data_IF_512414850979
#
_entry.id   IF_512414850979
#
_cell.length_a   1.000
_cell.length_b   1.000
_cell.length_c   1.000
_cell.angle_alpha   90.00
_cell.angle_beta   90.00
_cell.angle_gamma   90.00
#
_symmetry.space_group_name_H-M   'P 1'
#
loop_
_entity.id
_entity.type
_entity.pdbx_description
1 polymer ?
#
# COMPACT_ATOMS: atom_id res chain seq x y z
N UNK A 1 40.73 -59.69 -24.11
CA UNK A 1 40.26 -58.91 -22.58
C UNK A 1 39.97 -57.71 -23.09
N UNK A 2 39.08 -57.55 -22.65
CA UNK A 2 37.78 -56.72 -22.77
C UNK A 2 38.11 -55.04 -22.18
N UNK A 3 38.55 -54.37 -21.98
CA UNK A 3 38.55 -53.51 -21.51
C UNK A 3 37.65 -52.11 -21.56
N UNK A 4 37.02 -52.15 -20.64
CA UNK A 4 35.70 -51.33 -20.63
C UNK A 4 36.11 -50.13 -20.29
N UNK A 5 35.49 -48.76 -20.68
CA UNK A 5 35.69 -46.96 -20.69
C UNK A 5 34.42 -47.17 -19.74
N UNK A 6 34.85 -46.90 -18.46
CA UNK A 6 33.33 -45.94 -17.67
C UNK A 6 33.47 -44.18 -18.09
N UNK A 7 32.69 -44.54 -19.18
CA UNK A 7 31.90 -42.31 -18.66
C UNK A 7 31.59 -42.05 -17.60
N UNK A 8 32.31 -41.43 -16.64
CA UNK A 8 31.63 -40.62 -15.86
C UNK A 8 30.94 -39.37 -15.99
N UNK A 9 29.32 -39.52 -16.19
CA UNK A 9 28.61 -38.58 -16.70
C UNK A 9 28.51 -37.27 -15.24
N UNK A 10 29.19 -36.58 -15.31
CA UNK A 10 28.83 -35.48 -14.44
C UNK A 10 27.92 -34.28 -14.25
N UNK A 11 27.13 -34.76 -13.60
CA UNK A 11 25.73 -34.03 -13.51
C UNK A 11 25.58 -32.57 -12.68
N UNK A 12 26.57 -31.76 -13.50
CA UNK A 12 26.38 -30.68 -13.61
C UNK A 12 24.53 -29.55 -12.38
N UNK A 13 23.90 -29.63 -11.45
CA UNK A 13 23.32 -29.37 -10.82
C UNK A 13 23.62 -28.18 -10.98
N UNK A 14 22.34 -27.09 -11.89
CA UNK A 14 22.83 -25.69 -11.69
C UNK A 14 22.05 -25.53 -10.69
N UNK A 15 22.37 -24.93 -9.51
CA UNK A 15 21.78 -24.16 -8.59
C UNK A 15 21.54 -23.02 -8.92
N UNK A 16 20.40 -22.45 -9.81
CA UNK A 16 19.14 -21.60 -9.79
C UNK A 16 19.98 -21.08 -8.46
N UNK A 17 20.51 -20.06 -8.12
CA UNK A 17 20.43 -19.40 -6.97
C UNK A 17 19.66 -17.84 -7.23
N UNK A 18 18.07 -17.92 -6.95
CA UNK A 18 17.48 -17.10 -7.13
C UNK A 18 18.23 -15.66 -6.26
N UNK A 19 18.43 -14.72 -7.04
CA UNK A 19 18.98 -13.73 -6.19
C UNK A 19 18.15 -12.95 -5.21
N UNK A 20 18.22 -13.17 -3.93
CA UNK A 20 17.47 -12.94 -2.67
C UNK A 20 18.32 -10.98 -3.13
N UNK A 21 16.95 -10.87 -3.93
CA UNK A 21 16.65 -9.00 -3.57
C UNK A 21 16.72 -8.97 -2.13
N UNK A 22 17.95 -8.78 -1.38
CA UNK A 22 18.42 -7.98 -0.32
C UNK A 22 17.71 -6.59 -1.00
N UNK A 23 17.65 -5.67 -0.17
CA UNK A 23 16.88 -4.01 -0.84
C UNK A 23 18.17 -3.39 -0.30
N UNK A 24 19.06 -3.31 -1.01
CA UNK A 24 20.06 -2.93 -1.35
C UNK A 24 19.75 -1.50 -2.08
N UNK A 25 19.42 -0.48 -1.25
CA UNK A 25 19.28 0.69 -2.26
C UNK A 25 17.96 0.87 -1.46
N UNK A 26 17.04 0.82 -0.54
CA UNK A 26 15.75 1.57 0.34
C UNK A 26 16.42 2.55 1.01
N UNK A 27 16.00 3.65 0.65
CA UNK A 27 16.42 4.92 1.17
C UNK A 27 15.03 5.58 1.58
N UNK A 28 15.48 6.46 2.88
CA UNK A 28 14.38 7.74 3.58
C UNK A 28 13.79 8.57 1.96
N UNK A 29 12.84 8.79 2.48
CA UNK A 29 11.92 9.53 1.15
C UNK A 29 12.40 11.01 0.97
N UNK A 30 13.21 11.81 2.24
CA UNK A 30 13.48 13.13 2.38
C UNK A 30 14.67 13.52 3.05
N UNK A 31 15.34 14.57 2.80
CA UNK A 31 16.78 14.83 3.72
C UNK A 31 17.12 15.04 4.84
N UNK A 32 16.02 14.34 5.59
CA UNK A 32 16.28 14.59 7.12
C UNK A 32 16.64 13.13 7.46
N UNK A 33 17.81 12.88 8.61
CA UNK A 33 18.66 12.05 8.67
C UNK A 33 18.09 11.48 10.14
N UNK A 34 17.07 12.21 10.64
CA UNK A 34 17.04 11.70 12.35
C UNK A 34 16.07 10.21 12.12
N UNK A 35 15.57 9.64 11.11
CA UNK A 35 15.04 8.31 10.63
C UNK A 35 16.52 7.29 10.93
N UNK A 36 17.37 7.46 9.97
CA UNK A 36 18.43 6.90 10.11
C UNK A 36 19.05 6.50 10.90
N UNK A 37 19.32 8.17 11.78
CA UNK A 37 20.27 8.10 12.72
C UNK A 37 19.52 7.53 14.21
N UNK A 38 18.24 6.90 14.22
CA UNK A 38 17.52 6.64 15.28
C UNK A 38 17.07 7.50 16.75
N UNK A 39 16.79 8.45 15.92
CA UNK A 39 15.90 9.60 16.58
C UNK A 39 14.66 9.53 16.84
N UNK A 40 13.83 10.27 17.39
CA UNK A 40 12.49 9.96 18.13
C UNK A 40 11.41 10.44 16.97
N UNK A 41 10.65 10.42 17.10
CA UNK A 41 9.57 10.19 16.00
C UNK A 41 9.31 12.01 15.76
N UNK A 42 9.13 12.55 17.00
CA UNK A 42 9.73 14.00 17.20
C UNK A 42 10.74 14.79 16.13
N UNK A 43 11.52 14.16 15.63
CA UNK A 43 12.76 14.76 15.37
C UNK A 43 12.33 14.45 13.68
N UNK A 44 11.13 14.10 12.86
CA UNK A 44 10.74 13.41 11.06
C UNK A 44 9.75 13.75 11.74
N UNK A 45 8.35 13.82 12.43
CA UNK A 45 7.00 13.56 12.42
C UNK A 45 6.50 14.89 12.39
N UNK A 46 6.50 15.42 11.03
CA UNK A 46 5.20 16.26 11.09
C UNK A 46 3.76 16.50 11.81
N UNK A 47 2.94 17.21 13.02
CA UNK A 47 1.94 16.90 13.64
C UNK A 47 1.01 17.44 12.50
N UNK A 48 -0.47 17.19 12.70
CA UNK A 48 -1.51 17.93 12.63
C UNK A 48 -1.65 19.16 12.98
N UNK A 49 -2.65 19.67 13.00
CA UNK A 49 -3.56 21.21 13.61
C UNK A 49 -3.30 21.07 15.55
N UNK A 50 -3.72 19.61 15.44
CA UNK A 50 -3.54 19.27 17.13
C UNK A 50 -2.23 19.50 17.79
N UNK A 51 -1.07 19.63 17.61
CA UNK A 51 0.63 19.63 17.79
C UNK A 51 1.16 18.36 18.48
N UNK A 52 0.08 17.37 17.99
CA UNK A 52 0.52 15.60 19.20
C UNK A 52 1.52 15.41 17.86
N UNK A 53 2.53 14.76 18.26
CA UNK A 53 3.20 14.03 17.34
C UNK A 53 2.59 13.02 16.68
N UNK A 54 2.18 12.15 16.92
CA UNK A 54 1.42 10.85 16.88
C UNK A 54 -0.06 11.16 15.72
N UNK A 55 -0.53 12.24 15.78
CA UNK A 55 -1.38 12.93 14.62
C UNK A 55 -0.43 12.64 13.48
N UNK A 56 0.90 12.91 12.68
CA UNK A 56 1.46 12.70 11.46
C UNK A 56 1.66 11.35 11.29
N UNK A 57 1.23 10.48 12.09
CA UNK A 57 1.47 8.48 11.71
C UNK A 57 0.76 8.04 10.95
N UNK A 58 0.74 7.29 10.33
CA UNK A 58 -0.21 5.93 9.96
C UNK A 58 -1.28 5.59 11.18
N UNK A 59 -2.37 5.80 10.73
CA UNK A 59 -3.61 4.69 11.36
C UNK A 59 -4.55 5.57 11.79
N UNK A 60 -5.11 5.06 12.67
CA UNK A 60 -6.27 5.72 13.85
C UNK A 60 -5.62 6.81 14.35
N UNK A 61 -5.23 7.66 14.32
CA UNK A 61 -4.42 9.07 14.43
C UNK A 61 -4.59 10.21 15.55
N UNK A 62 -5.81 10.52 14.25
CA UNK A 62 -6.27 12.01 13.88
C UNK A 62 -7.70 11.96 14.71
N UNK A 63 -7.82 13.37 15.18
CA UNK A 63 -9.71 13.54 15.89
C UNK A 63 -9.54 12.63 17.12
N UNK A 64 -8.43 12.75 17.83
CA UNK A 64 -8.94 11.47 19.12
C UNK A 64 -9.17 10.05 19.12
N UNK A 65 -7.85 9.80 17.42
CA UNK A 65 -8.12 8.67 17.13
C UNK A 65 -9.46 7.89 16.23
N UNK A 66 -10.22 8.75 16.16
CA UNK A 66 -11.56 8.59 14.67
C UNK A 66 -11.29 9.08 13.57
N UNK A 67 -10.09 9.21 12.85
CA UNK A 67 -10.20 9.62 11.54
C UNK A 67 -8.42 8.86 11.42
N UNK A 68 -8.96 7.85 10.09
CA UNK A 68 -7.23 7.36 9.59
C UNK A 68 -6.63 8.23 8.93
N UNK A 69 -5.21 7.72 8.95
CA UNK A 69 -4.07 8.89 8.45
C UNK A 69 -4.06 7.58 7.43
N UNK A 70 -3.73 7.65 5.99
CA UNK A 70 -3.46 6.33 5.22
C UNK A 70 -1.80 6.58 5.02
N UNK A 71 -1.13 7.49 5.46
CA UNK A 71 0.69 7.62 5.13
C UNK A 71 1.10 8.18 6.31
N UNK A 72 2.51 8.30 6.32
CA UNK A 72 3.22 9.25 6.83
C UNK A 72 3.54 10.84 6.93
N UNK A 73 3.26 11.46 7.59
CA UNK A 73 3.84 13.34 7.39
C UNK A 73 4.76 13.13 7.62
N UNK A 74 5.85 13.72 6.88
CA UNK A 74 7.23 14.27 6.96
C UNK A 74 7.33 15.91 7.36
N UNK A 75 7.77 16.20 8.13
CA UNK A 75 8.54 18.00 8.42
C UNK A 75 9.60 18.51 7.45
N UNK A 76 9.85 19.41 6.54
CA UNK A 76 11.11 19.56 5.99
C UNK A 76 12.32 20.18 7.29
N UNK A 77 13.24 19.68 6.72
CA UNK A 77 14.80 20.47 7.88
C UNK A 77 15.24 21.65 6.82
N UNK A 78 14.71 22.19 5.68
CA UNK A 78 15.14 23.18 5.55
C UNK A 78 13.81 24.13 4.40
N UNK A 79 14.35 25.63 5.28
CA UNK A 79 13.17 26.78 4.26
C UNK A 79 13.60 28.02 3.78
N UNK A 80 13.07 28.69 3.28
CA UNK A 80 13.57 29.74 2.32
C UNK A 80 12.88 30.94 3.34
N UNK A 81 13.30 32.28 2.99
CA UNK A 81 13.15 33.48 3.55
C UNK A 81 11.76 33.48 3.71
N UNK A 82 10.80 32.98 3.12
CA UNK A 82 9.55 33.40 3.12
C UNK A 82 8.32 32.06 3.91
N UNK A 83 9.77 31.29 4.67
CA UNK A 83 8.91 30.35 5.22
C UNK A 83 8.52 28.61 4.70
N UNK A 84 9.17 28.93 3.58
CA UNK A 84 8.30 27.71 2.18
C UNK A 84 9.33 26.68 2.17
N UNK A 85 8.85 25.21 2.29
CA UNK A 85 9.82 24.19 2.32
C UNK A 85 10.76 24.14 1.15
N UNK A 86 12.36 23.64 1.58
CA UNK A 86 13.14 23.69 0.01
C UNK A 86 13.56 21.52 0.02
N UNK A 87 13.50 21.24 0.62
CA UNK A 87 13.63 19.91 1.16
C UNK A 87 13.04 18.92 -0.41
N UNK A 88 14.22 18.41 -1.00
CA UNK A 88 13.84 17.93 -2.26
C UNK A 88 13.11 16.02 -1.65
N UNK A 89 12.25 15.49 -2.36
CA UNK A 89 11.72 14.80 -2.46
C UNK A 89 12.06 12.98 -2.97
N UNK A 90 12.39 12.31 -2.81
CA UNK A 90 13.30 11.71 -3.77
C UNK A 90 12.67 9.74 -3.41
N UNK A 91 12.60 9.11 -4.37
CA UNK A 91 12.00 7.89 -4.94
C UNK A 91 13.17 7.12 -4.18
N UNK A 92 12.11 6.06 -3.28
CA UNK A 92 12.11 5.64 -2.07
C UNK A 92 13.08 4.28 -2.99
N UNK A 93 12.77 3.81 -3.94
CA UNK A 93 13.77 2.47 -4.56
C UNK A 93 13.31 2.79 -6.02
N UNK A 94 13.87 2.10 -6.65
CA UNK A 94 13.69 1.90 -7.93
C UNK A 94 12.19 1.72 -8.23
N UNK A 95 11.74 2.31 -10.06
CA UNK A 95 10.49 1.99 -9.76
C UNK A 95 10.13 2.81 -11.54
N UNK A 96 8.43 2.55 -11.69
CA UNK A 96 7.98 3.72 -12.65
C UNK A 96 7.30 4.95 -12.02
N UNK A 97 7.36 5.96 -12.63
CA UNK A 97 6.04 6.84 -12.07
C UNK A 97 4.75 6.60 -13.23
N UNK A 98 3.98 6.06 -12.45
CA UNK A 98 2.66 6.02 -12.59
C UNK A 98 1.38 6.54 -12.45
N UNK A 99 1.68 7.84 -11.97
CA UNK A 99 0.81 8.71 -11.97
C UNK A 99 1.55 10.10 -11.50
N UNK A 100 1.47 11.29 -12.30
CA UNK A 100 1.44 12.68 -11.40
C UNK A 100 0.25 13.88 -11.57
N UNK A 101 -0.04 14.60 -10.59
CA UNK A 101 -0.92 15.77 -10.66
C UNK A 101 -0.08 16.29 -10.44
N UNK A 102 0.08 17.62 -10.95
CA UNK A 102 0.82 18.80 -11.10
C UNK A 102 -0.66 19.96 -10.42
N UNK A 103 -1.61 19.77 -10.46
CA UNK A 103 -2.53 20.95 -10.06
C UNK A 103 -2.76 20.86 -8.70
N UNK A 104 -2.46 21.79 -7.66
CA UNK A 104 -3.11 21.62 -6.75
C UNK A 104 -3.85 21.55 -5.37
N UNK A 105 -5.04 21.96 -6.59
CA UNK A 105 -6.86 21.96 -6.20
C UNK A 105 -7.31 20.75 -6.39
N UNK A 106 -6.91 20.08 -7.38
CA UNK A 106 -7.38 18.50 -7.79
C UNK A 106 -7.64 17.49 -6.82
N UNK A 107 -7.19 17.32 -5.38
CA UNK A 107 -7.06 16.29 -4.86
C UNK A 107 -6.47 16.99 -3.44
N UNK A 108 -7.31 16.76 -2.14
CA UNK A 108 -6.61 16.72 -0.64
C UNK A 108 -5.10 16.19 -0.64
N UNK A 109 -4.35 15.41 -1.60
CA UNK A 109 -3.05 15.09 -1.74
C UNK A 109 -2.09 16.52 -2.74
N UNK A 110 -3.30 17.15 -2.93
CA UNK A 110 -2.32 18.24 -3.81
C UNK A 110 -1.68 18.19 -5.03
N UNK A 111 -0.27 18.42 -5.01
CA UNK A 111 0.69 17.90 -5.78
C UNK A 111 0.99 17.00 -5.45
N UNK A 112 1.13 15.38 -6.33
CA UNK A 112 1.61 14.36 -6.07
C UNK A 112 2.06 13.49 -6.95
N UNK A 113 3.27 12.34 -6.84
CA UNK A 113 3.69 11.66 -7.96
C UNK A 113 3.40 10.40 -6.85
N UNK A 114 2.94 9.08 -8.09
CA UNK A 114 2.69 7.54 -7.33
C UNK A 114 4.20 6.69 -8.26
N UNK A 115 4.87 6.54 -7.84
CA UNK A 115 5.96 5.41 -8.08
C UNK A 115 5.05 3.72 -7.76
N UNK A 116 5.16 2.94 -8.90
CA UNK A 116 5.00 1.53 -8.45
C UNK A 116 6.45 1.21 -8.91
N UNK A 117 7.21 0.19 -7.86
CA UNK A 117 7.70 -0.63 -8.15
C UNK A 117 7.38 -2.16 -8.77
N UNK A 118 7.49 -1.85 -9.76
CA UNK A 118 7.16 -3.29 -10.58
C UNK A 118 8.25 -4.11 -10.69
N UNK A 119 9.38 -3.93 -10.26
CA UNK A 119 10.47 -5.21 -10.22
C UNK A 119 9.93 -5.99 -8.94
N UNK A 120 9.45 -5.59 -8.24
CA UNK A 120 9.06 -5.92 -6.58
C UNK A 120 8.59 -7.23 -6.74
N UNK A 121 8.34 -7.99 -5.75
CA UNK A 121 7.45 -9.02 -5.53
C UNK A 121 7.04 -9.38 -4.36
N UNK A 122 5.40 -8.47 -3.92
CA UNK A 122 4.33 -8.59 -4.41
C UNK A 122 4.82 -6.96 -5.08
N UNK A 123 4.15 -6.70 -6.51
CA UNK A 123 4.29 -5.48 -6.85
C UNK A 123 3.86 -4.14 -5.98
N UNK A 124 4.47 -3.02 -5.89
CA UNK A 124 3.73 -2.24 -4.72
C UNK A 124 3.97 -0.68 -5.50
N UNK A 125 3.13 0.25 -4.59
CA UNK A 125 3.38 1.54 -5.39
C UNK A 125 3.82 2.50 -3.94
N UNK A 126 4.69 3.81 -3.80
CA UNK A 126 4.37 4.79 -3.11
C UNK A 126 4.07 6.03 -3.29
N UNK A 127 3.30 6.89 -2.82
CA UNK A 127 2.97 7.83 -2.97
C UNK A 127 3.44 9.31 -2.37
N UNK A 128 3.72 10.25 -2.82
CA UNK A 128 4.57 11.60 -2.33
C UNK A 128 3.39 12.59 -2.85
N UNK A 129 3.08 13.14 -1.83
CA UNK A 129 2.21 14.61 -1.95
C UNK A 129 2.26 15.56 -1.22
N UNK A 130 1.82 16.55 -1.53
CA UNK A 130 2.03 18.07 -1.12
C UNK A 130 2.79 18.91 -1.57
N UNK A 131 3.41 18.14 -2.77
CA UNK A 131 4.73 18.90 -3.05
C UNK A 131 4.50 20.58 -3.20
N UNK A 132 5.77 21.29 -3.59
CA UNK A 132 5.55 22.38 -4.11
C UNK A 132 5.83 22.53 -5.54
N UNK A 133 6.05 21.66 -5.88
CA UNK A 133 6.84 21.69 -7.69
C UNK A 133 7.14 20.04 -7.85
N UNK A 134 6.51 19.54 -9.36
CA UNK A 134 7.27 18.09 -9.43
C UNK A 134 8.14 18.39 -10.08
N UNK A 135 9.66 17.39 -10.06
CA UNK A 135 10.92 17.53 -10.96
C UNK A 135 10.78 17.57 -12.61
N UNK A 136 11.16 18.25 -13.33
CA UNK A 136 11.30 17.63 -14.46
C UNK A 136 11.68 16.44 -14.54
N UNK A 137 11.29 16.07 -16.11
CA UNK A 137 10.95 14.58 -16.30
C UNK A 137 10.52 13.29 -15.83
N UNK A 138 10.02 13.53 -14.47
CA UNK A 138 8.79 12.91 -14.02
C UNK A 138 7.42 12.65 -14.62
N UNK A 139 7.55 12.02 -15.05
CA UNK A 139 5.93 12.36 -16.02
C UNK A 139 5.58 10.70 -16.21
N UNK A 140 4.20 10.31 -16.06
CA UNK A 140 3.78 9.30 -16.31
C UNK A 140 4.83 8.22 -17.33
N UNK A 141 5.48 6.85 -17.27
CA UNK A 141 6.08 6.26 -17.82
C UNK A 141 7.18 6.45 -17.35
N UNK A 142 8.05 7.47 -16.96
CA UNK A 142 9.45 7.58 -16.83
C UNK A 142 9.80 6.32 -15.86
N UNK A 143 11.13 6.10 -15.65
CA UNK A 143 11.48 5.15 -14.94
C UNK A 143 12.86 5.96 -14.01
N UNK A 144 12.87 5.69 -12.37
CA UNK A 144 13.03 5.88 -11.86
C UNK A 144 14.11 5.20 -10.69
N UNK A 145 15.24 6.05 -10.60
CA UNK A 145 16.06 4.87 -9.34
C UNK A 145 15.89 5.75 -7.89
N UNK A 146 15.95 5.01 -7.19
CA UNK A 146 16.39 4.98 -6.01
C UNK A 146 17.44 6.12 -5.51
N UNK A 147 16.80 7.16 -4.57
CA UNK A 147 17.10 8.92 -4.50
C UNK A 147 16.91 9.83 -6.00
N UNK A 148 16.01 9.09 -6.72
CA UNK A 148 15.79 10.23 -7.74
C UNK A 148 14.65 11.46 -7.30
N UNK A 149 15.38 12.37 -7.68
CA UNK A 149 14.15 14.04 -6.95
C UNK A 149 12.96 13.63 -7.92
N UNK A 150 12.14 13.66 -7.15
CA UNK A 150 10.93 13.75 -7.65
C UNK A 150 10.03 14.84 -7.67
N UNK A 151 10.53 15.96 -6.73
CA UNK A 151 9.76 17.38 -6.68
C UNK A 151 10.07 18.11 -5.04
N UNK A 152 9.94 19.31 -5.18
CA UNK A 152 10.21 20.07 -3.78
C UNK A 152 9.26 19.87 -2.59
N UNK A 153 9.67 19.01 -1.50
CA UNK A 153 8.46 19.73 -0.71
C UNK A 153 7.57 20.48 -0.42
N UNK A 154 6.41 20.68 0.23
CA UNK A 154 5.28 21.71 0.11
C UNK A 154 4.29 21.68 0.95
N UNK A 155 3.52 22.08 0.37
CA UNK A 155 1.78 22.25 1.75
C UNK A 155 1.07 22.35 0.27
N UNK A 156 1.07 21.93 -0.90
CA UNK A 156 -0.03 22.22 -2.19
C UNK A 156 -1.05 21.19 -1.24
N UNK A 157 -2.58 21.10 -1.74
CA UNK A 157 -3.96 20.67 -0.86
C UNK A 157 -4.82 21.34 -1.79
N UNK A 158 -6.25 20.63 -2.12
CA UNK A 158 -7.34 21.26 -2.34
C UNK A 158 -8.07 22.18 -1.25
N UNK A 159 -7.16 22.48 -0.05
CA UNK A 159 -6.98 23.35 1.43
C UNK A 159 -5.82 23.76 1.77
N UNK A 160 -5.90 24.71 2.65
CA UNK A 160 -4.71 25.10 2.97
C UNK A 160 -4.13 24.42 3.97
N UNK A 161 -2.70 24.18 4.08
CA UNK A 161 -1.62 23.53 4.94
C UNK A 161 -1.01 25.30 5.22
N UNK A 162 -0.37 25.62 6.31
CA UNK A 162 0.38 26.56 6.99
C UNK A 162 1.39 26.19 6.59
N UNK A 163 2.40 27.07 6.54
CA UNK A 163 3.79 27.17 6.15
C UNK A 163 4.65 26.56 7.16
N UNK A 164 4.35 26.67 8.55
CA UNK A 164 4.67 25.97 9.65
C UNK A 164 4.46 24.38 9.65
N UNK A 165 3.27 23.87 8.82
CA UNK A 165 3.24 22.73 8.25
C UNK A 165 3.11 22.25 7.00
N UNK A 166 4.63 22.52 6.25
CA UNK A 166 4.81 21.93 5.09
C UNK A 166 4.83 20.92 5.23
N UNK A 167 4.45 19.22 4.51
CA UNK A 167 5.94 18.40 4.64
C UNK A 167 5.27 17.74 3.86
N UNK A 168 6.31 16.61 3.51
CA UNK A 168 5.81 15.18 2.85
C UNK A 168 4.81 14.33 3.43
N UNK A 169 3.29 14.18 2.63
CA UNK A 169 2.92 13.30 2.68
C UNK A 169 3.01 11.89 2.23
N UNK A 170 3.67 10.74 2.39
CA UNK A 170 4.18 9.51 2.26
C UNK A 170 3.44 7.85 2.21
N UNK A 171 3.17 7.65 1.30
CA UNK A 171 2.68 6.40 1.60
C UNK A 171 2.98 5.44 0.59
N UNK A 172 2.59 4.12 1.40
CA UNK A 172 3.43 2.68 1.15
C UNK A 172 1.94 2.01 0.49
N UNK A 173 1.73 1.31 -0.41
CA UNK A 173 0.59 0.38 -0.25
C UNK A 173 0.22 -0.22 -1.81
N UNK A 174 -0.96 -0.58 -1.84
CA UNK A 174 -1.31 -1.34 -3.10
C UNK A 174 -2.71 -0.42 -3.73
N UNK A 175 -3.33 -0.86 -5.20
CA UNK A 175 -3.99 -0.67 -5.79
C UNK A 175 -4.76 -2.06 -5.64
N UNK A 176 -6.63 -1.40 -5.34
CA UNK A 176 -7.36 -2.26 -5.38
C UNK A 176 -7.92 -2.43 -6.57
N UNK A 177 -7.93 -1.58 -7.80
CA UNK A 177 -9.01 -1.86 -9.34
C UNK A 177 -8.00 -1.50 -10.22
N UNK A 178 -8.24 -1.91 -11.76
CA UNK A 178 -8.24 -1.19 -12.74
C UNK A 178 -8.73 -0.95 -13.19
N UNK A 179 -10.42 -0.97 -13.01
CA UNK A 179 -11.56 -0.87 -13.11
C UNK A 179 -12.39 0.69 -12.32
N UNK A 180 -11.63 1.23 -11.85
CA UNK A 180 -11.85 2.14 -10.94
C UNK A 180 -12.83 3.34 -11.09
N UNK A 181 -12.71 3.46 -12.39
CA UNK A 181 -14.00 4.54 -12.71
C UNK A 181 -15.32 4.03 -13.12
N UNK A 182 -15.10 3.05 -13.15
CA UNK A 182 -17.02 1.81 -13.00
C UNK A 182 -17.32 1.85 -11.84
N UNK A 183 -16.07 2.36 -10.64
CA UNK A 183 -16.71 1.92 -9.34
C UNK A 183 -17.24 3.66 -8.86
N UNK A 184 -16.51 4.75 -9.22
CA UNK A 184 -16.38 6.05 -9.23
C UNK A 184 -17.84 6.23 -9.77
N UNK A 185 -18.20 5.85 -10.79
CA UNK A 185 -19.60 7.01 -12.03
C UNK A 185 -20.04 6.58 -11.18
N UNK A 186 -20.98 4.91 -10.48
CA UNK A 186 -21.87 4.77 -9.75
C UNK A 186 -22.20 5.02 -8.20
N UNK A 187 -21.06 5.92 -7.85
CA UNK A 187 -21.17 6.60 -6.26
C UNK A 187 -21.57 8.01 -6.95
N UNK A 188 -22.00 8.23 -7.75
CA UNK A 188 -22.46 10.23 -8.14
C UNK A 188 -22.01 10.59 -7.66
N UNK A 189 -20.70 10.83 -7.41
CA UNK A 189 -19.93 12.46 -7.21
C UNK A 189 -20.25 13.55 -7.68
N UNK A 190 -20.35 14.43 -6.91
CA UNK A 190 -20.04 16.04 -7.80
C UNK A 190 -19.01 16.40 -8.35
N UNK A 191 -17.94 15.67 -8.09
CA UNK A 191 -16.80 15.65 -8.51
C UNK A 191 -16.31 14.73 -10.28
N UNK A 192 -15.60 15.52 -10.78
CA UNK A 192 -14.89 14.32 -12.11
C UNK A 192 -14.06 13.70 -11.22
N UNK A 193 -13.89 12.09 -11.43
CA UNK A 193 -12.38 11.76 -11.03
C UNK A 193 -11.28 12.09 -12.40
N UNK A 194 -10.46 13.16 -11.35
CA UNK A 194 -8.77 13.32 -12.54
C UNK A 194 -7.94 12.69 -12.21
N UNK A 195 -7.68 11.41 -11.72
CA UNK A 195 -6.74 11.12 -10.72
C UNK A 195 -7.08 9.38 -11.43
N UNK A 196 -8.24 9.23 -12.16
CA UNK A 196 -7.59 7.87 -13.00
C UNK A 196 -8.04 6.65 -11.80
N UNK A 197 -7.08 5.40 -12.51
CA UNK A 197 -7.12 4.36 -11.14
C UNK A 197 -6.13 4.53 -10.02
N UNK A 198 -5.49 5.72 -9.94
CA UNK A 198 -4.32 6.06 -9.27
C UNK A 198 -5.01 7.25 -8.22
N UNK A 199 -6.52 7.72 -8.11
CA UNK A 199 -7.28 8.16 -7.04
C UNK A 199 -7.11 7.36 -6.03
N UNK A 200 -6.56 8.45 -4.71
CA UNK A 200 -6.52 7.75 -3.43
C UNK A 200 -7.80 6.73 -2.32
N UNK A 201 -9.05 7.06 -3.00
CA UNK A 201 -9.95 6.18 -2.88
C UNK A 201 -9.82 4.34 -3.39
N UNK A 202 -9.40 4.38 -4.54
CA UNK A 202 -9.20 2.85 -4.61
C UNK A 202 -7.46 2.62 -4.40
N UNK A 203 -7.02 3.31 -3.28
CA UNK A 203 -5.40 2.91 -2.84
C UNK A 203 -6.21 2.37 -1.47
N UNK A 204 -4.75 1.48 -0.89
CA UNK A 204 -4.71 1.09 -0.04
C UNK A 204 -3.52 0.65 0.64
N UNK A 205 -2.95 1.37 2.29
CA UNK A 205 -1.93 1.82 2.74
C UNK A 205 -1.09 1.09 3.48
N UNK A 206 -0.20 0.36 3.36
CA UNK A 206 0.47 -0.27 4.68
C UNK A 206 1.48 1.08 5.61
N UNK A 207 1.31 0.39 7.07
CA UNK A 207 2.01 1.42 7.71
C UNK A 207 3.71 1.81 7.17
N UNK A 208 4.25 2.84 6.66
CA UNK A 208 5.42 2.79 6.48
C UNK A 208 6.39 3.01 7.04
N UNK A 209 6.19 3.82 8.19
CA UNK A 209 7.34 3.73 9.47
C UNK A 209 7.12 2.45 10.34
N UNK A 210 6.33 1.43 10.18
CA UNK A 210 6.77 -0.10 10.93
C UNK A 210 7.47 -0.67 9.65
N UNK A 211 7.08 -0.33 8.04
CA UNK A 211 7.95 -1.38 7.24
C UNK A 211 9.71 -0.54 7.31
N UNK A 212 9.69 0.63 7.53
CA UNK A 212 11.27 1.12 7.85
C UNK A 212 11.62 0.64 8.48
N UNK A 213 11.09 0.57 10.08
CA UNK A 213 11.54 0.23 11.34
C UNK A 213 11.71 -1.49 11.33
N UNK A 214 10.90 -2.19 10.75
CA UNK A 214 11.02 -3.98 10.20
C UNK A 214 12.64 -3.90 9.47
N UNK A 215 12.88 -3.55 8.86
CA UNK A 215 13.32 -3.62 8.10
C UNK A 215 15.30 -2.93 8.18
N UNK A 216 15.20 -1.45 8.85
CA UNK A 216 15.92 -1.49 9.54
C UNK A 216 16.81 -2.41 10.97
N UNK A 217 15.79 -3.09 11.23
CA UNK A 217 16.01 -3.91 12.74
C UNK A 217 16.48 -5.59 11.86
N UNK A 218 16.41 -5.17 10.71
CA UNK A 218 16.76 -6.51 10.11
C UNK A 218 15.44 -7.84 10.39
N UNK A 219 14.57 -7.24 10.95
CA UNK A 219 13.17 -8.47 10.30
C UNK A 219 12.41 -8.62 9.22
N UNK A 220 12.69 -7.91 8.59
CA UNK A 220 12.27 -8.04 7.21
C UNK A 220 13.24 -7.76 6.08
N UNK A 221 13.34 -8.20 4.83
CA UNK A 221 14.44 -7.56 3.74
C UNK A 221 13.65 -6.81 2.71
N UNK A 222 12.00 -7.15 2.76
CA UNK A 222 11.22 -6.26 1.44
C UNK A 222 9.58 -6.82 2.24
N UNK A 223 8.67 -5.49 0.99
CA UNK A 223 7.50 -5.63 1.24
C UNK A 223 6.65 -7.07 1.55
N UNK A 224 7.16 -8.13 1.13
CA UNK A 224 6.70 -9.69 1.06
C UNK A 224 6.90 -9.95 2.20
N UNK A 225 7.56 -10.15 2.71
CA UNK A 225 8.36 -10.24 4.15
C UNK A 225 7.47 -9.63 5.54
N UNK A 226 7.47 -8.67 4.92
CA UNK A 226 6.53 -7.25 5.60
C UNK A 226 4.90 -7.79 5.93
N UNK A 227 4.28 -7.80 4.88
CA UNK A 227 3.16 -8.13 4.84
C UNK A 227 2.55 -9.28 5.05
N UNK A 228 3.71 -10.22 5.86
CA UNK A 228 3.16 -11.84 5.99
C UNK A 228 3.81 -12.00 7.78
N UNK A 229 4.18 -10.47 8.02
CA UNK A 229 4.02 -10.61 9.45
C UNK A 229 2.69 -9.70 9.99
N UNK A 230 2.58 -9.05 9.16
CA UNK A 230 1.32 -8.39 9.75
C UNK A 230 0.46 -9.67 10.42
N UNK A 231 -0.50 -9.10 11.07
CA UNK A 231 -2.04 -10.59 11.67
C UNK A 231 -3.18 -9.78 10.77
N UNK A 232 -3.71 -10.60 10.64
CA UNK A 232 -5.00 -11.41 9.79
C UNK A 232 -6.18 -10.53 10.59
N UNK A 233 -6.46 -9.74 10.63
CA UNK A 233 -8.18 -9.28 11.67
C UNK A 233 -9.16 -9.45 11.33
N UNK A 234 -9.33 -10.19 9.97
CA UNK A 234 -10.79 -11.08 9.61
C UNK A 234 -10.04 -11.83 8.10
N UNK A 235 -10.63 -12.51 7.73
CA UNK A 235 -10.82 -13.76 7.04
C UNK A 235 -12.06 -13.73 6.45
N UNK A 236 -12.73 -12.88 5.30
CA UNK A 236 -13.81 -13.07 4.55
C UNK A 236 -13.41 -13.79 3.25
N UNK A 237 -15.29 -14.16 3.43
CA UNK A 237 -15.08 -15.54 1.89
C UNK A 237 -15.96 -14.59 0.98
N UNK A 238 -15.76 -14.73 -0.43
CA UNK A 238 -16.47 -14.29 -1.41
C UNK A 238 -16.82 -15.29 -2.26
N UNK A 239 -17.93 -15.78 -2.77
CA UNK A 239 -18.24 -16.27 -3.48
C UNK A 239 -18.29 -16.31 -4.80
N UNK A 240 -17.66 -16.18 -5.68
CA UNK A 240 -17.66 -16.04 -7.09
C UNK A 240 -16.11 -16.74 -7.82
N UNK A 241 -16.68 -16.91 -9.01
CA UNK A 241 -15.62 -17.27 -10.05
C UNK A 241 -14.66 -16.60 -10.76
N UNK A 242 -14.83 -15.29 -10.70
CA UNK A 242 -14.25 -14.21 -10.73
C UNK A 242 -13.02 -13.71 -10.36
N UNK A 243 -11.78 -13.95 -11.13
CA UNK A 243 -10.31 -13.59 -10.58
C UNK A 243 -10.04 -12.19 -10.78
N UNK A 244 -9.88 -11.16 -9.72
CA UNK A 244 -9.81 -9.77 -9.45
C UNK A 244 -9.04 -9.03 -10.11
N UNK A 245 -9.14 -7.66 -10.47
CA UNK A 245 -7.77 -7.48 -11.00
C UNK A 245 -6.41 -7.65 -10.25
N UNK A 246 -6.88 -7.18 -8.54
CA UNK A 246 -5.85 -7.15 -7.47
C UNK A 246 -5.21 -8.41 -7.56
N UNK A 247 -5.92 -10.09 -7.47
CA UNK A 247 -5.39 -11.06 -8.07
C UNK A 247 -3.94 -11.15 -8.93
N UNK A 248 -4.28 -10.78 -10.26
CA UNK A 248 -4.00 -10.07 -11.64
C UNK A 248 -2.76 -9.87 -10.91
N UNK A 249 -2.80 -9.01 -10.64
CA UNK A 249 -1.58 -7.84 -10.39
C UNK A 249 -0.61 -7.65 -8.99
N UNK A 250 -1.20 -8.67 -8.51
CA UNK A 250 -0.21 -9.19 -6.98
C UNK A 250 -0.39 -10.50 -6.87
N UNK A 251 0.04 -11.38 -7.64
CA UNK A 251 -0.17 -12.97 -7.46
C UNK A 251 0.86 -13.62 -6.19
N UNK A 252 1.35 -13.14 -6.06
CA UNK A 252 2.84 -13.10 -4.79
C UNK A 252 1.90 -13.31 -3.39
N UNK A 253 0.39 -12.54 -3.38
CA UNK A 253 -0.10 -12.52 -2.36
C UNK A 253 -1.29 -14.10 -2.52
N UNK A 254 -1.17 -14.89 -3.28
CA UNK A 254 -2.19 -15.76 -3.65
C UNK A 254 -1.56 -17.10 -2.92
N UNK A 255 -2.01 -17.60 -1.95
CA UNK A 255 -1.74 -19.01 -1.12
C UNK A 255 -1.06 -19.98 -1.85
N UNK A 256 -1.96 -20.39 -3.02
CA UNK A 256 -1.67 -21.82 -3.59
C UNK A 256 -2.28 -21.45 -5.64
N UNK A 257 -1.63 -22.20 -6.25
CA UNK A 257 -2.05 -22.14 -8.01
C UNK A 257 -3.76 -21.98 -8.41
N UNK A 258 -3.95 -21.42 -9.17
CA UNK A 258 -5.52 -21.84 -9.65
C UNK A 258 -5.57 -22.08 -10.51
N UNK A 259 -4.20 -21.80 -11.54
CA UNK A 259 -4.45 -21.96 -13.61
C UNK A 259 -5.17 -23.37 -13.42
N UNK A 260 -6.25 -23.79 -14.16
CA UNK A 260 -6.17 -24.42 -15.11
C UNK A 260 -6.78 -25.60 -13.51
N UNK A 261 -7.64 -24.86 -12.91
CA UNK A 261 -8.89 -25.07 -11.88
C UNK A 261 -10.04 -24.37 -11.60
N UNK A 262 -11.08 -24.81 -11.64
CA UNK A 262 -12.67 -24.59 -11.80
C UNK A 262 -12.53 -23.56 -10.22
N UNK A 263 -12.45 -22.00 -10.32
CA UNK A 263 -12.35 -21.24 -9.07
C UNK A 263 -13.96 -20.89 -8.74
N UNK A 264 -13.89 -21.03 -7.77
CA UNK A 264 -15.76 -20.89 -7.29
C UNK A 264 -15.98 -20.07 -6.22
N UNK A 265 -14.71 -19.55 -4.66
CA UNK A 265 -14.29 -18.54 -3.97
C UNK A 265 -13.11 -18.33 -3.84
N UNK A 266 -13.07 -16.98 -2.84
CA UNK A 266 -11.87 -16.46 -2.54
C UNK A 266 -11.89 -15.97 -0.87
N UNK A 267 -11.28 -17.07 -0.17
CA UNK A 267 -10.89 -16.66 0.75
C UNK A 267 -9.39 -15.41 1.18
N UNK A 268 -10.34 -14.31 1.64
CA UNK A 268 -9.30 -13.08 2.12
C UNK A 268 -8.81 -12.91 3.08
N UNK A 269 -7.94 -13.04 3.68
CA UNK A 269 -6.95 -11.72 4.86
C UNK A 269 -7.23 -10.15 4.85
N UNK A 270 -7.83 -9.80 5.61
CA UNK A 270 -7.71 -8.27 5.89
C UNK A 270 -6.59 -8.11 7.26
N UNK A 271 -6.03 -7.16 6.94
CA UNK A 271 -4.53 -6.40 8.06
C UNK A 271 -5.79 -5.15 8.67
N UNK A 272 -5.17 -5.25 9.54
CA UNK A 272 -6.04 -3.96 11.06
C UNK A 272 -6.86 -2.98 9.79
N UNK A 273 -6.22 -2.41 8.55
CA UNK A 273 -6.95 -1.14 8.08
C UNK A 273 -7.41 -1.65 6.82
N UNK A 274 -7.45 -3.09 6.31
CA UNK A 274 -8.96 -3.64 5.14
C UNK A 274 -7.74 -3.49 4.16
N UNK A 275 -6.09 -3.91 4.28
CA UNK A 275 -5.61 -4.51 3.46
C UNK A 275 -5.62 -5.66 3.15
N UNK A 276 -6.06 -6.23 1.61
CA UNK A 276 -6.29 -7.96 1.14
C UNK A 276 -5.28 -8.36 1.01
N UNK A 277 -4.17 -8.94 2.01
CA UNK A 277 -2.99 -9.15 2.38
C UNK A 277 -2.88 -10.97 2.07
N UNK A 278 -3.64 -11.74 1.81
CA UNK A 278 -4.16 -13.02 1.68
C UNK A 278 -4.72 -13.54 0.82
N UNK A 279 -4.91 -14.20 -0.36
CA UNK A 279 -5.66 -14.46 -0.85
C UNK A 279 -5.92 -16.05 -1.43
N UNK A 280 -6.87 -16.84 -0.82
CA UNK A 280 -6.81 -18.45 -0.83
C UNK A 280 -7.74 -18.80 -2.00
N UNK A 281 -7.66 -19.09 -3.31
CA UNK A 281 -8.96 -19.37 -4.09
C UNK A 281 -9.40 -20.74 -3.96
N UNK A 282 -10.57 -21.06 -3.72
CA UNK A 282 -11.08 -22.15 -3.45
C UNK A 282 -12.00 -23.05 -4.54
N UNK A 283 -12.07 -23.81 -4.42
CA UNK A 283 -12.22 -24.94 -5.86
C UNK A 283 -13.68 -25.64 -5.77
N UNK A 284 -14.50 -26.14 -7.29
CA UNK A 284 -15.03 -26.52 -6.59
C UNK A 284 -15.62 -27.90 -6.37
N UNK A 285 -13.73 -29.03 -6.41
CA UNK A 285 -14.04 -29.93 -5.77
C UNK A 285 -13.83 -30.20 -4.48
N UNK A 286 -13.55 -28.81 -3.52
CA UNK A 286 -14.15 -29.02 -1.89
C UNK A 286 -15.36 -28.71 -1.33
N UNK A 287 -15.92 -28.83 -2.17
CA UNK A 287 -17.62 -28.88 -1.89
C UNK A 287 -17.89 -27.91 -0.71
N UNK A 288 -17.07 -26.67 -0.90
CA UNK A 288 -17.35 -25.47 0.29
C UNK A 288 -19.34 -24.85 0.42
N UNK A 289 -19.84 -24.93 -0.61
CA UNK A 289 -21.01 -24.39 -0.15
C UNK A 289 -21.37 -23.01 -0.30
N UNK A 290 -22.62 -22.34 -0.68
CA UNK A 290 -22.88 -20.91 -0.66
C UNK A 290 -23.29 -20.66 -2.37
N UNK A 291 -23.77 -19.57 -2.76
CA UNK A 291 -24.37 -19.08 -4.24
C UNK A 291 -23.35 -17.87 -4.66
N UNK A 292 -23.24 -18.16 -5.63
CA UNK A 292 -22.78 -16.86 -6.67
C UNK A 292 -22.82 -15.63 -6.33
N UNK A 293 -22.08 -14.69 -5.39
CA UNK A 293 -22.29 -13.30 -4.71
C UNK A 293 -22.44 -13.42 -3.30
N UNK A 294 -22.79 -14.49 -3.01
CA UNK A 294 -22.33 -14.56 -0.99
C UNK A 294 -21.12 -14.00 -0.56
N UNK A 295 -21.24 -13.51 0.55
CA UNK A 295 -20.30 -12.92 1.47
C UNK A 295 -19.99 -13.20 2.59
N UNK A 296 -19.67 -13.81 3.67
CA UNK A 296 -19.08 -14.64 4.52
C UNK A 296 -17.77 -13.86 5.65
N UNK A 297 -18.08 -13.75 6.82
CA UNK A 297 -16.69 -14.05 7.63
C UNK A 297 -16.44 -15.00 7.84
N UNK A 298 -15.20 -15.90 8.11
CA UNK A 298 -15.19 -16.86 8.03
C UNK A 298 -14.40 -17.22 9.31
N UNK A 299 -13.76 -16.03 10.28
CA UNK A 299 -12.86 -16.22 11.10
C UNK A 299 -12.72 -14.54 11.35
N UNK A 300 -12.04 -14.40 12.68
CA UNK A 300 -11.49 -12.86 13.22
C UNK A 300 -10.84 -13.32 14.95
N UNK A 301 -10.17 -11.72 14.60
CA UNK A 301 -9.62 -11.89 15.85
C UNK A 301 -10.11 -10.57 16.94
N UNK A 302 -11.17 -11.26 17.51
CA UNK A 302 -11.69 -10.15 18.47
C UNK A 302 -11.21 -9.37 19.44
N UNK A 303 -10.08 -9.58 20.02
CA UNK A 303 -9.04 -8.46 20.90
C UNK A 303 -8.95 -7.42 19.89
N UNK A 304 -7.87 -8.09 18.52
CA UNK A 304 -7.80 -7.15 18.06
C UNK A 304 -8.54 -6.05 17.08
N UNK A 305 -9.70 -6.61 16.98
CA UNK A 305 -11.08 -5.61 16.26
C UNK A 305 -11.23 -4.86 17.64
N UNK A 306 -11.34 -5.01 19.10
CA UNK A 306 -11.52 -4.00 19.92
C UNK A 306 -10.90 -2.89 20.02
N UNK A 307 -9.40 -3.13 19.73
CA UNK A 307 -8.34 -2.20 19.69
C UNK A 307 -8.61 -0.41 18.68
N UNK A 308 -9.33 -1.39 17.51
CA UNK A 308 -9.87 -0.41 16.37
C UNK A 308 -10.37 0.60 16.83
N UNK A 309 -10.06 2.06 16.88
CA UNK A 309 -11.10 2.99 17.07
C UNK A 309 -11.75 3.89 15.58
N UNK A 310 -11.17 3.60 14.62
CA UNK A 310 -11.63 3.79 13.52
C UNK A 310 -11.42 2.65 11.92
N UNK A 311 -11.72 2.81 10.85
CA UNK A 311 -11.93 2.16 9.62
C UNK A 311 -11.67 0.58 10.39
N UNK A 312 -12.47 0.51 11.08
CA UNK A 312 -12.50 -1.68 11.07
C UNK A 312 -12.70 -1.82 10.10
N UNK A 313 -12.08 -3.38 9.96
CA UNK A 313 -11.99 -4.44 9.06
C UNK A 313 -14.04 -5.09 9.38
N UNK A 314 -14.41 -5.30 10.20
CA UNK A 314 -15.80 -5.74 11.09
C UNK A 314 -16.05 -5.09 12.38
N UNK A 315 -17.47 -4.80 12.15
CA UNK A 315 -18.20 -3.42 13.47
C UNK A 315 -18.30 -4.86 14.08
N UNK A 316 -18.10 -4.88 15.54
CA UNK A 316 -18.58 -5.41 16.54
C UNK A 316 -19.72 -5.12 17.40
N UNK A 317 -20.52 -5.05 16.86
CA UNK A 317 -22.29 -4.98 17.27
C UNK A 317 -23.07 -6.38 17.18
N UNK A 318 -23.96 -6.31 18.52
CA UNK A 318 -25.06 -7.30 18.29
C UNK A 318 -24.27 -9.07 18.61
N UNK A 319 -24.58 -9.76 18.12
CA UNK A 319 -24.28 -11.19 18.68
C UNK A 319 -23.02 -11.85 17.54
N UNK A 320 -23.21 -11.24 16.58
CA UNK A 320 -22.36 -11.78 15.64
C UNK A 320 -21.25 -10.43 15.01
N UNK A 321 -20.11 -10.33 14.32
CA UNK A 321 -19.24 -9.13 14.01
C UNK A 321 -20.47 -8.99 12.12
N UNK A 322 -20.25 -8.06 11.77
CA UNK A 322 -20.81 -7.35 10.36
C UNK A 322 -19.63 -6.89 9.50
N UNK A 323 -19.42 -7.28 8.44
CA UNK A 323 -18.71 -6.55 7.83
C UNK A 323 -18.78 -5.33 7.60
N UNK A 324 -17.80 -4.02 7.85
CA UNK A 324 -17.80 -2.53 8.03
C UNK A 324 -18.35 -2.68 6.75
N UNK A 325 -18.52 -1.08 6.44
CA UNK A 325 -18.91 -0.14 5.71
C UNK A 325 -17.96 -0.04 4.54
N UNK A 326 -16.72 0.25 5.10
CA UNK A 326 -15.30 0.74 4.88
C UNK A 326 -14.88 -0.77 3.57
N UNK A 327 -14.88 -2.09 4.54
CA UNK A 327 -14.64 -3.30 4.07
C UNK A 327 -15.44 -3.72 2.60
N UNK A 328 -17.01 -3.51 3.15
CA UNK A 328 -17.96 -3.67 1.78
C UNK A 328 -17.63 -3.17 0.59
N UNK A 329 -17.01 -1.90 0.86
CA UNK A 329 -16.70 -0.65 -0.19
C UNK A 329 -15.77 -0.79 -1.16
N UNK A 330 -14.38 -1.71 0.01
CA UNK A 330 -13.49 -2.62 -0.94
C UNK A 330 -13.42 -3.43 -1.42
N UNK A 331 -14.80 -4.39 -1.29
CA UNK A 331 -14.75 -6.01 -2.09
C UNK A 331 -15.87 -5.33 -2.92
N UNK A 332 -16.46 -4.56 -3.08
CA UNK A 332 -16.99 -3.65 -4.04
C UNK A 332 -15.95 -3.48 -5.26
N UNK A 333 -15.17 -2.75 -4.59
CA UNK A 333 -13.84 -2.16 -6.07
C UNK A 333 -13.07 -3.09 -6.80
N UNK A 334 -12.73 -4.27 -5.49
CA UNK A 334 -12.13 -5.91 -6.09
C UNK A 334 -12.77 -6.77 -7.22
N UNK A 335 -14.31 -6.67 -6.53
CA UNK A 335 -15.08 -7.33 -7.92
C UNK A 335 -15.93 -7.08 -8.59
N UNK A 336 -16.44 -5.71 -8.27
CA UNK A 336 -17.54 -4.85 -9.48
C UNK A 336 -18.72 -5.41 -8.84
N UNK A 337 -19.06 -5.71 -7.63
CA UNK A 337 -20.61 -5.80 -7.64
C UNK A 337 -21.03 -4.31 -7.08
N UNK A 338 -22.44 -4.17 -7.08
CA UNK A 338 -23.31 -3.58 -6.44
C UNK A 338 -23.57 -2.74 -5.15
#
# INVERSE_FOLDING_TARGET
MRFGLFSVLCLFAGLLCTADSSWAGLIWPTPNPAFQNGQSIEDYIQPTVSGVTKSGLFGCVRNGGARFHEGLDLYPVSRDKRGEALDMVYAVLPGRVVHVNRTAGHSSYGRYVVVEHDRETPAFHTLYAHLASVADGIAPGARVESGTGLGVMGRSASYSIPKSRAHLHFEIGFRLTDDFQRWYDRRKFGAKNRHGKWNGMNLVSLDPLDFYRSVRHGKVSNVNEYIKTIPAYARIRVQTAQIPNFVTNYPALVTRPYTGKQVVAWDIAFSQYGVPKEWTPRFAEENIGGRSGDVKVLAYDPKRLQQQSCRRVLDLGGKTPKISSGTLSTLRKLFGFK
#
